data_IF_771633936655
#
_entry.id   IF_771633936655
#
_cell.length_a   1.000
_cell.length_b   1.000
_cell.length_c   1.000
_cell.angle_alpha   90.00
_cell.angle_beta   90.00
_cell.angle_gamma   90.00
#
_symmetry.space_group_name_H-M   'P 1'
#
loop_
_entity.id
_entity.type
_entity.pdbx_description
1 polymer ?
#
# COMPACT_ATOMS: atom_id res chain seq x y z
N UNK A 1 20.51 -5.10 29.56
CA UNK A 1 21.26 -4.11 28.84
C UNK A 1 20.39 -3.48 27.57
N UNK A 2 21.01 -2.45 27.29
CA UNK A 2 20.78 -1.32 26.39
C UNK A 2 21.19 -1.97 24.76
N UNK A 3 20.45 -2.07 23.74
CA UNK A 3 21.49 -2.12 22.80
C UNK A 3 21.11 -1.30 21.12
N UNK A 4 21.78 -0.61 20.76
CA UNK A 4 22.00 0.33 20.05
C UNK A 4 23.08 0.13 18.81
N UNK A 5 22.59 1.23 17.79
CA UNK A 5 23.17 0.67 16.80
C UNK A 5 22.68 1.95 15.31
N UNK A 6 23.13 1.58 14.16
CA UNK A 6 22.47 1.86 12.93
C UNK A 6 22.09 0.43 12.03
N UNK A 7 21.48 1.00 11.53
CA UNK A 7 20.78 -0.18 10.53
C UNK A 7 21.40 0.03 8.92
N UNK A 8 22.20 0.97 8.82
CA UNK A 8 23.36 0.58 8.29
C UNK A 8 24.57 -0.32 8.41
N UNK A 9 24.93 -0.75 9.74
CA UNK A 9 25.45 -1.44 10.37
C UNK A 9 25.05 -2.74 10.96
N UNK A 10 23.73 -3.25 10.84
CA UNK A 10 23.25 -3.89 11.46
C UNK A 10 21.35 -3.93 10.63
N UNK A 11 21.40 -4.88 9.87
CA UNK A 11 20.13 -4.71 9.46
C UNK A 11 19.13 -5.04 10.28
N UNK A 12 17.62 -4.80 10.19
CA UNK A 12 16.75 -5.43 11.03
C UNK A 12 16.52 -6.73 11.12
N UNK A 13 16.76 -6.97 10.10
CA UNK A 13 16.23 -8.65 9.67
C UNK A 13 17.32 -9.53 10.25
N UNK A 14 18.65 -8.74 10.55
CA UNK A 14 19.56 -9.60 11.91
C UNK A 14 19.47 -9.38 13.36
N UNK A 15 18.82 -8.20 13.53
CA UNK A 15 18.31 -7.67 15.17
C UNK A 15 17.46 -8.51 15.54
N UNK A 16 16.25 -8.38 14.83
CA UNK A 16 15.13 -9.13 15.60
C UNK A 16 14.86 -10.26 16.28
N UNK A 17 15.62 -11.36 15.36
CA UNK A 17 16.27 -12.58 15.34
C UNK A 17 16.49 -12.75 17.35
N UNK A 18 17.24 -11.84 17.38
CA UNK A 18 18.22 -11.60 18.84
C UNK A 18 17.21 -10.96 19.81
N UNK A 19 16.59 -10.00 19.49
CA UNK A 19 15.53 -9.64 20.43
C UNK A 19 14.47 -10.31 20.27
N UNK A 20 14.16 -11.52 20.06
CA UNK A 20 12.62 -12.39 19.71
C UNK A 20 12.62 -13.01 20.70
N UNK A 21 13.62 -13.56 21.91
CA UNK A 21 13.66 -14.08 23.15
C UNK A 21 13.16 -12.79 24.43
N UNK A 22 13.38 -11.53 24.25
CA UNK A 22 13.56 -10.14 24.99
C UNK A 22 11.95 -9.60 25.05
N UNK A 23 11.98 -8.98 26.07
CA UNK A 23 10.38 -7.76 26.13
C UNK A 23 11.48 -6.80 26.57
N UNK A 24 10.65 -5.84 25.77
CA UNK A 24 11.15 -4.42 25.66
C UNK A 24 10.69 -3.73 24.52
N UNK A 25 11.04 -2.16 24.37
CA UNK A 25 10.64 -1.43 23.36
C UNK A 25 12.32 -1.24 22.30
N UNK A 26 11.97 -1.27 20.93
CA UNK A 26 12.78 -1.10 20.01
C UNK A 26 12.33 0.30 19.53
N UNK A 27 13.22 1.50 19.76
CA UNK A 27 12.93 2.74 18.88
C UNK A 27 13.89 3.05 18.00
N UNK A 28 13.02 2.70 16.87
CA UNK A 28 13.94 3.24 15.45
C UNK A 28 13.65 4.88 14.57
N UNK A 29 14.64 5.77 15.13
CA UNK A 29 14.93 7.36 14.64
C UNK A 29 15.40 7.29 13.44
N UNK A 30 15.24 9.03 13.00
CA UNK A 30 16.18 8.84 11.32
C UNK A 30 15.48 7.90 10.48
N UNK A 31 14.64 7.71 10.23
CA UNK A 31 13.84 6.80 9.05
C UNK A 31 14.31 7.72 7.94
N UNK A 32 14.04 7.04 6.73
CA UNK A 32 14.03 7.73 5.05
C UNK A 32 13.11 8.98 5.18
N UNK A 33 12.12 8.94 5.68
CA UNK A 33 10.97 9.78 6.02
C UNK A 33 11.02 10.40 6.86
N UNK A 34 11.89 10.32 7.80
CA UNK A 34 11.90 11.20 9.32
C UNK A 34 11.03 10.90 10.27
N UNK A 35 10.26 9.74 10.31
CA UNK A 35 9.54 9.06 10.88
C UNK A 35 10.44 8.63 12.20
N UNK A 36 9.72 7.86 13.32
CA UNK A 36 10.12 6.95 14.09
C UNK A 36 9.38 6.11 14.56
N UNK A 37 9.95 4.54 14.26
CA UNK A 37 9.04 3.77 14.87
C UNK A 37 9.47 2.95 16.05
N UNK A 38 8.83 2.98 17.22
CA UNK A 38 8.89 2.25 18.13
C UNK A 38 7.92 0.50 18.24
N UNK A 39 8.73 -0.28 18.47
CA UNK A 39 8.22 -1.67 18.60
C UNK A 39 7.66 -2.03 19.86
N UNK A 40 6.97 -2.70 20.51
CA UNK A 40 6.79 -2.72 21.74
C UNK A 40 7.08 -5.02 21.58
N UNK A 41 7.99 -5.29 22.02
CA UNK A 41 7.90 -6.82 21.96
C UNK A 41 8.16 -7.42 23.30
N UNK A 42 7.21 -8.51 23.38
CA UNK A 42 6.74 -9.38 24.77
C UNK A 42 6.87 -11.23 24.01
N UNK A 43 7.94 -11.70 24.53
CA UNK A 43 7.60 -12.85 24.03
C UNK A 43 7.45 -13.50 23.20
N UNK A 44 8.36 -12.67 22.14
CA UNK A 44 8.82 -13.33 20.37
C UNK A 44 7.54 -12.47 19.64
N UNK A 45 6.54 -11.91 20.58
CA UNK A 45 5.41 -10.95 19.71
C UNK A 45 5.35 -9.25 19.66
N UNK A 46 4.90 -8.96 18.58
CA UNK A 46 5.04 -7.44 18.61
C UNK A 46 3.75 -7.01 19.41
N UNK A 47 3.99 -6.56 20.69
CA UNK A 47 2.48 -6.25 21.38
C UNK A 47 1.81 -4.64 21.00
N UNK A 48 2.50 -4.27 20.53
CA UNK A 48 2.24 -2.75 19.76
C UNK A 48 3.28 -2.34 18.98
N UNK A 49 3.04 -1.54 18.57
CA UNK A 49 3.79 -0.61 17.29
C UNK A 49 3.22 0.55 16.86
N UNK A 50 3.66 1.60 17.65
CA UNK A 50 4.21 3.05 16.92
C UNK A 50 4.51 3.13 15.75
N UNK A 51 4.23 3.94 14.86
CA UNK A 51 4.72 4.89 14.10
C UNK A 51 4.40 6.35 13.52
N UNK A 52 5.60 7.03 13.63
CA UNK A 52 5.50 8.58 13.61
C UNK A 52 4.42 9.08 14.93
N UNK A 53 4.52 8.64 16.04
CA UNK A 53 3.61 8.99 17.12
C UNK A 53 2.27 8.31 17.25
N UNK A 54 2.31 7.33 16.07
CA UNK A 54 0.17 6.76 16.48
C UNK A 54 0.44 5.16 16.11
N UNK A 55 -0.33 4.64 17.18
CA UNK A 55 -0.32 3.11 16.82
C UNK A 55 -1.10 2.85 15.87
N UNK A 56 -0.52 1.51 15.51
CA UNK A 56 -1.67 0.87 14.35
C UNK A 56 -2.08 0.13 14.64
N UNK A 57 -2.92 -0.65 13.74
CA UNK A 57 -3.62 -1.71 13.53
C UNK A 57 -3.12 -2.98 13.34
N UNK A 58 -3.64 -3.83 13.59
CA UNK A 58 -3.01 -5.48 12.82
C UNK A 58 -2.48 -5.02 11.33
N UNK A 59 -3.42 -4.52 10.53
CA UNK A 59 -3.14 -4.89 8.81
C UNK A 59 -1.92 -3.75 8.89
N UNK A 60 -2.23 -2.47 9.72
CA UNK A 60 -1.30 -1.31 8.93
C UNK A 60 0.19 -1.56 9.72
N UNK A 61 0.21 -1.98 11.20
CA UNK A 61 1.04 -3.15 11.77
C UNK A 61 2.04 -3.61 10.92
N UNK A 62 1.24 -4.72 10.31
CA UNK A 62 1.81 -5.83 9.20
C UNK A 62 2.64 -5.20 7.77
N UNK A 63 2.19 -4.01 7.13
CA UNK A 63 2.55 -3.29 5.72
C UNK A 63 3.46 -2.83 6.68
N UNK A 64 3.42 -2.02 7.71
CA UNK A 64 4.92 -1.20 8.05
C UNK A 64 5.71 -1.37 8.49
N UNK A 65 5.26 -3.13 8.94
CA UNK A 65 6.68 -3.57 9.66
C UNK A 65 7.75 -4.47 7.83
N UNK A 66 7.17 -4.40 7.27
CA UNK A 66 7.26 -4.81 5.73
C UNK A 66 8.73 -3.52 5.40
N UNK A 67 8.15 -2.21 5.42
CA UNK A 67 9.08 -1.03 4.95
C UNK A 67 9.93 -1.09 6.08
N UNK A 68 9.89 -1.47 7.29
CA UNK A 68 10.77 -0.61 8.63
C UNK A 68 11.97 -2.07 8.61
N UNK A 69 11.74 -3.16 8.11
CA UNK A 69 12.41 -4.67 7.90
C UNK A 69 13.54 -4.10 6.67
N UNK A 70 12.90 -3.50 5.62
CA UNK A 70 14.29 -3.54 4.49
C UNK A 70 14.38 -1.58 4.62
N UNK A 71 14.14 -1.27 5.84
CA UNK A 71 15.36 0.20 5.71
C UNK A 71 16.34 -0.07 6.11
N UNK A 72 17.55 0.67 5.24
CA UNK A 72 18.90 0.55 5.62
C UNK A 72 19.34 1.92 6.09
N UNK A 73 18.38 3.09 6.30
CA UNK A 73 18.39 4.08 7.28
C UNK A 73 17.51 4.06 8.42
N UNK A 74 18.57 4.43 9.61
CA UNK A 74 18.40 4.99 10.81
C UNK A 74 19.13 4.48 11.75
N UNK A 75 18.53 4.95 12.96
CA UNK A 75 19.28 4.90 14.52
C UNK A 75 18.34 3.77 15.20
N UNK A 76 18.89 2.97 16.00
CA UNK A 76 17.97 2.11 16.68
C UNK A 76 19.05 1.92 17.59
N UNK A 77 17.65 1.73 19.27
CA UNK A 77 17.60 1.37 20.26
C UNK A 77 16.89 0.74 21.15
N UNK A 78 17.25 -0.23 21.58
CA UNK A 78 16.30 -1.26 22.53
C UNK A 78 16.72 -1.12 23.98
N UNK A 79 15.43 -0.84 24.69
CA UNK A 79 15.70 -0.66 26.04
C UNK A 79 14.42 -1.97 26.69
N UNK A 80 15.46 -3.13 27.58
CA UNK A 80 14.64 -3.96 27.93
C UNK A 80 13.50 -3.47 29.13
N UNK A 81 12.25 -3.87 29.06
CA UNK A 81 11.17 -3.42 29.63
C UNK A 81 10.26 -4.65 30.78
N UNK A 82 10.47 -4.35 32.01
CA UNK A 82 10.05 -5.66 32.94
C UNK A 82 8.58 -6.08 32.43
N UNK A 83 7.49 -5.32 32.01
CA UNK A 83 6.61 -5.49 32.21
C UNK A 83 5.46 -5.27 31.07
N UNK A 84 4.65 -5.26 30.42
CA UNK A 84 3.71 -4.89 29.39
C UNK A 84 3.47 -3.33 29.25
N UNK A 85 3.55 -3.28 28.05
CA UNK A 85 3.29 -1.66 27.57
C UNK A 85 1.66 -1.43 27.67
N UNK A 86 1.06 -0.53 28.34
CA UNK A 86 -0.47 -0.74 28.38
C UNK A 86 -0.88 0.17 26.56
N UNK A 87 -1.70 -0.18 26.15
CA UNK A 87 -2.11 0.41 24.77
C UNK A 87 -3.00 -0.52 23.79
N UNK A 88 -3.30 -0.39 22.89
CA UNK A 88 -3.95 -1.98 22.07
C UNK A 88 -3.11 -2.66 21.84
N UNK A 89 -3.26 -3.78 22.20
CA UNK A 89 -2.37 -5.37 21.90
C UNK A 89 -2.86 -5.56 20.69
N UNK A 90 -1.68 -5.35 19.68
CA UNK A 90 -1.14 -6.55 19.19
C UNK A 90 -0.74 -8.25 19.53
N UNK A 91 -1.15 -9.16 18.91
CA UNK A 91 -0.43 -10.21 19.44
C UNK A 91 -0.02 -10.80 17.70
N UNK A 92 0.88 -10.09 16.99
CA UNK A 92 1.83 -10.05 16.13
C UNK A 92 3.14 -11.48 15.74
N UNK A 93 3.34 -12.60 15.69
CA UNK A 93 4.26 -13.46 15.93
C UNK A 93 5.29 -12.76 15.28
N UNK A 94 6.77 -12.54 15.67
CA UNK A 94 8.05 -11.74 15.06
C UNK A 94 8.27 -12.37 14.32
N UNK A 95 8.97 -14.00 14.35
CA UNK A 95 8.86 -14.57 13.34
C UNK A 95 8.18 -15.20 12.37
N UNK A 96 6.84 -15.31 12.31
CA UNK A 96 5.86 -15.60 10.92
C UNK A 96 6.18 -13.82 10.23
N UNK A 97 5.96 -12.80 11.16
CA UNK A 97 5.92 -11.78 10.00
C UNK A 97 7.37 -11.01 9.53
N UNK A 98 8.65 -11.77 10.19
CA UNK A 98 9.54 -11.29 9.31
C UNK A 98 9.55 -12.55 8.55
N UNK A 99 9.55 -13.94 8.43
CA UNK A 99 8.77 -14.88 7.09
C UNK A 99 8.09 -13.86 6.14
N UNK A 100 7.22 -13.65 6.57
CA UNK A 100 5.92 -12.66 5.73
C UNK A 100 6.53 -11.74 5.06
N UNK A 101 7.40 -10.44 5.47
CA UNK A 101 7.98 -9.73 4.88
C UNK A 101 9.26 -9.83 3.79
N UNK A 102 9.95 -10.85 3.99
CA UNK A 102 10.49 -11.51 2.93
C UNK A 102 10.07 -11.73 1.84
N UNK A 103 8.87 -12.71 2.14
CA UNK A 103 8.18 -13.17 0.72
C UNK A 103 7.28 -12.02 0.08
N UNK A 104 6.89 -10.78 0.93
CA UNK A 104 6.03 -9.84 0.01
C UNK A 104 7.53 -8.86 -0.39
N UNK A 105 8.51 -8.64 0.11
CA UNK A 105 9.53 -7.79 -0.86
C UNK A 105 9.91 -8.78 -1.83
N UNK A 106 10.39 -9.48 -1.97
CA UNK A 106 10.86 -10.57 -3.13
C UNK A 106 9.36 -10.35 -4.12
N UNK A 107 8.08 -10.54 -3.88
CA UNK A 107 6.81 -9.95 -4.82
C UNK A 107 6.76 -8.90 -5.19
N UNK A 108 7.03 -7.85 -4.21
CA UNK A 108 7.25 -6.48 -5.03
C UNK A 108 8.40 -6.06 -5.89
N UNK A 109 9.28 -6.53 -5.27
CA UNK A 109 10.62 -6.54 -6.43
C UNK A 109 10.50 -6.93 -7.94
N UNK A 110 9.88 -8.30 -8.15
CA UNK A 110 9.43 -9.10 -9.37
C UNK A 110 8.71 -8.24 -9.82
N UNK A 111 7.93 -7.77 -9.53
CA UNK A 111 6.62 -6.54 -10.27
C UNK A 111 7.17 -5.42 -10.37
N UNK A 112 8.09 -4.67 -9.79
CA UNK A 112 8.40 -3.24 -9.47
C UNK A 112 8.09 -2.70 -10.60
N UNK A 113 8.76 -3.23 -11.64
CA UNK A 113 8.62 -2.56 -13.03
C UNK A 113 7.37 -2.88 -14.03
N UNK A 114 6.65 -2.92 -13.30
CA UNK A 114 4.79 -3.77 -14.12
C UNK A 114 4.01 -3.04 -12.69
N UNK A 115 4.79 -2.33 -11.65
CA UNK A 115 3.74 -1.24 -10.78
C UNK A 115 2.86 -0.33 -11.57
N UNK A 116 1.61 0.32 -11.77
CA UNK A 116 1.25 1.46 -11.86
C UNK A 116 2.10 2.46 -11.73
N UNK A 117 1.56 3.80 -12.26
CA UNK A 117 2.52 5.05 -12.39
C UNK A 117 1.20 5.06 -10.73
N UNK A 118 2.15 6.26 -9.72
CA UNK A 118 1.29 6.10 -8.29
C UNK A 118 0.27 7.31 -8.06
N UNK A 119 -0.11 7.90 -9.42
CA UNK A 119 -0.91 9.17 -9.91
C UNK A 119 -2.07 8.34 -10.64
N UNK A 120 -1.58 7.36 -11.22
CA UNK A 120 -3.05 6.65 -12.29
C UNK A 120 -4.32 6.33 -11.37
N UNK A 121 -4.98 6.37 -11.76
CA UNK A 121 -6.59 6.51 -10.91
C UNK A 121 -7.20 5.51 -11.66
N UNK A 122 -7.34 4.17 -10.34
CA UNK A 122 -8.52 3.30 -10.59
C UNK A 122 -9.48 3.45 -9.96
N UNK A 123 -10.74 3.13 -10.98
CA UNK A 123 -12.10 2.83 -10.12
C UNK A 123 -12.40 1.14 -9.91
N UNK A 124 -13.27 0.77 -9.33
CA UNK A 124 -14.46 -0.45 -9.21
C UNK A 124 -14.50 -0.71 -10.33
N UNK A 125 -14.42 -1.84 -11.02
CA UNK A 125 -15.47 -2.51 -12.39
C UNK A 125 -16.50 -2.88 -12.17
N UNK A 126 -16.90 -3.04 -10.57
CA UNK A 126 -18.38 -3.51 -10.54
C UNK A 126 -18.30 -4.20 -8.70
N UNK A 127 -19.34 -4.84 -8.71
CA UNK A 127 -19.42 -5.57 -7.53
C UNK A 127 -18.54 -6.91 -8.32
N UNK A 128 -17.37 -7.36 -7.29
CA UNK A 128 -16.59 -8.47 -8.11
C UNK A 128 -17.26 -9.92 -7.20
N UNK A 129 -17.29 -10.46 -8.61
CA UNK A 129 -17.98 -11.94 -7.97
C UNK A 129 -17.22 -12.50 -7.02
N UNK A 130 -16.06 -12.36 -6.98
CA UNK A 130 -15.28 -13.01 -5.80
C UNK A 130 -13.85 -12.28 -5.15
N UNK A 131 -14.22 -11.91 -3.94
CA UNK A 131 -13.77 -11.25 -3.05
C UNK A 131 -12.14 -11.73 -3.14
N UNK A 132 -10.79 -11.11 -3.14
CA UNK A 132 -9.39 -12.15 -2.67
C UNK A 132 -9.84 -12.10 -0.87
N UNK A 133 -9.01 -13.23 -1.00
CA UNK A 133 -8.63 -13.56 0.57
C UNK A 133 -7.55 -12.85 0.97
N UNK A 134 -7.57 -13.23 2.70
CA UNK A 134 -6.60 -12.77 3.50
C UNK A 134 -6.21 -10.75 3.42
N UNK A 135 -5.11 -10.42 3.65
CA UNK A 135 -4.65 -9.16 3.33
C UNK A 135 -5.11 -8.48 2.18
N UNK A 136 -5.30 -8.86 0.82
CA UNK A 136 -5.55 -8.36 -0.11
C UNK A 136 -7.11 -7.84 -0.26
N UNK A 137 -8.14 -8.43 0.37
CA UNK A 137 -9.51 -8.63 0.81
C UNK A 137 -9.68 -7.91 1.54
N UNK A 138 -9.26 -7.30 2.58
CA UNK A 138 -9.07 -6.65 3.69
C UNK A 138 -8.79 -5.16 3.46
N UNK A 139 -7.72 -4.78 2.97
CA UNK A 139 -7.19 -3.82 1.91
C UNK A 139 -8.38 -2.94 0.88
N UNK A 140 -8.30 -4.33 -0.10
CA UNK A 140 -9.82 -4.11 -1.08
C UNK A 140 -11.19 -3.15 -0.31
N UNK A 141 -11.45 -4.01 1.03
CA UNK A 141 -13.00 -3.87 1.61
C UNK A 141 -12.45 -1.92 2.32
N UNK A 142 -11.37 -1.63 2.25
CA UNK A 142 -10.71 0.14 3.51
C UNK A 142 -11.14 0.55 2.17
N UNK A 143 -10.65 -0.06 1.29
CA UNK A 143 -10.51 1.07 -0.11
C UNK A 143 -11.59 1.41 -1.34
N UNK A 144 -12.99 0.22 -0.97
CA UNK A 144 -13.71 0.13 -1.75
C UNK A 144 -14.57 1.79 -1.73
N UNK A 145 -14.38 2.38 -0.70
CA UNK A 145 -15.31 3.84 -0.96
C UNK A 145 -14.48 4.09 -2.04
N UNK A 146 -13.42 4.43 -2.11
CA UNK A 146 -12.58 5.84 -2.65
C UNK A 146 -11.91 5.07 -3.80
N UNK A 147 -12.20 3.38 -4.11
CA UNK A 147 -12.11 3.54 -5.49
C UNK A 147 -13.80 3.57 -6.12
N UNK A 148 -14.42 3.58 -5.29
CA UNK A 148 -16.02 3.57 -6.02
C UNK A 148 -16.40 5.55 -6.62
N UNK A 149 -15.21 6.18 -6.06
CA UNK A 149 -15.34 7.60 -6.66
C UNK A 149 -14.05 7.44 -7.56
N UNK A 150 -13.06 6.79 -7.37
CA UNK A 150 -11.57 6.77 -8.42
C UNK A 150 -10.53 6.93 -7.44
N UNK A 151 -9.56 6.71 -7.40
CA UNK A 151 -8.15 6.76 -6.39
C UNK A 151 -7.23 6.54 -7.19
N UNK A 152 -5.89 6.88 -6.90
CA UNK A 152 -4.82 6.59 -6.89
C UNK A 152 -3.91 5.83 -6.34
N UNK A 153 -2.86 5.16 -6.39
CA UNK A 153 -1.94 4.30 -5.47
C UNK A 153 -1.67 5.44 -4.23
N UNK A 154 -0.76 6.75 -4.56
CA UNK A 154 -1.23 7.76 -4.03
C UNK A 154 -2.09 8.44 -2.97
N UNK A 155 -3.33 8.33 -3.52
CA UNK A 155 -4.19 8.65 -2.81
C UNK A 155 -4.55 7.88 -1.27
N UNK A 156 -5.18 6.45 -2.15
CA UNK A 156 -5.27 5.49 -1.17
C UNK A 156 -4.01 5.23 -0.33
N UNK A 157 -2.36 5.34 -0.19
CA UNK A 157 -1.34 5.86 0.58
C UNK A 157 -1.81 6.52 1.94
N UNK A 158 -2.19 7.65 1.42
CA UNK A 158 -2.61 8.93 2.00
C UNK A 158 -3.44 8.67 3.26
N UNK A 159 -5.49 7.96 2.57
CA UNK A 159 -6.46 7.87 3.12
C UNK A 159 -6.15 6.78 4.18
N UNK A 160 -5.75 5.55 3.95
CA UNK A 160 -5.38 3.79 4.07
C UNK A 160 -4.14 4.35 5.54
N UNK A 161 -3.85 5.41 5.17
CA UNK A 161 -2.07 4.94 6.38
C UNK A 161 -1.29 4.20 5.72
N UNK A 162 -1.00 3.98 4.34
CA UNK A 162 -0.90 2.62 3.69
C UNK A 162 0.88 3.25 3.55
N UNK A 163 1.89 2.57 2.88
CA UNK A 163 3.31 2.63 2.70
C UNK A 163 2.61 2.34 1.17
N UNK A 164 3.33 3.30 0.21
CA UNK A 164 2.72 3.58 -1.05
C UNK A 164 3.27 2.63 -2.18
N UNK A 165 4.32 1.59 -1.85
CA UNK A 165 4.32 0.55 -2.50
C UNK A 165 3.58 -0.57 -2.54
N UNK A 166 2.78 -0.87 -1.34
CA UNK A 166 1.99 -1.37 -0.76
C UNK A 166 0.15 -1.51 -1.41
N UNK A 167 0.32 0.36 -1.51
CA UNK A 167 -0.86 0.74 -2.27
C UNK A 167 -0.32 0.42 -3.74
N UNK A 168 0.38 0.21 -4.12
CA UNK A 168 0.64 0.23 -5.78
C UNK A 168 0.46 -1.39 -6.08
N UNK A 169 1.03 -1.95 -5.07
CA UNK A 169 0.99 -3.43 -5.15
C UNK A 169 -0.46 -3.87 -5.44
N UNK A 170 -1.11 -3.40 -3.94
CA UNK A 170 -3.03 -3.70 -4.50
C UNK A 170 -3.47 -3.49 -5.57
N UNK A 171 -3.08 -1.99 -5.74
CA UNK A 171 -4.21 -2.09 -7.33
C UNK A 171 -3.36 -2.73 -8.34
N UNK A 172 -2.53 -3.21 -8.41
CA UNK A 172 -1.72 -3.88 -9.55
C UNK A 172 -2.77 -5.34 -9.60
N UNK A 173 -2.71 -5.91 -8.08
CA UNK A 173 -3.07 -7.29 -7.96
C UNK A 173 -4.83 -7.41 -8.56
N UNK A 174 -5.36 -6.28 -7.70
CA UNK A 174 -6.76 -5.78 -7.78
C UNK A 174 -7.12 -5.71 -9.25
N UNK A 175 -6.25 -5.51 -10.31
CA UNK A 175 -6.27 -4.77 -11.29
C UNK A 175 -6.51 -6.30 -12.55
N UNK A 176 -5.27 -7.18 -12.33
CA UNK A 176 -5.07 -8.95 -12.32
C UNK A 176 -5.98 -9.55 -12.09
N UNK A 177 -6.95 -8.97 -11.07
CA UNK A 177 -8.54 -9.71 -11.11
C UNK A 177 -9.37 -8.94 -11.61
N UNK A 178 -8.84 -8.64 -12.03
CA UNK A 178 -10.37 -7.58 -13.07
C UNK A 178 -10.79 -6.62 -11.92
N UNK A 179 -10.86 -6.88 -10.97
CA UNK A 179 -11.80 -5.77 -9.86
C UNK A 179 -11.86 -4.22 -9.79
N UNK A 180 -11.11 -3.89 -10.53
CA UNK A 180 -10.13 -2.35 -10.92
C UNK A 180 -10.15 -2.36 -12.39
N UNK A 181 -10.39 -1.08 -12.69
CA UNK A 181 -9.62 -0.56 -14.19
C UNK A 181 -9.26 0.80 -14.01
N UNK A 182 -8.26 0.97 -14.78
CA UNK A 182 -7.72 2.48 -15.26
C UNK A 182 -8.65 3.25 -15.46
N UNK A 183 -9.22 4.43 -14.37
CA UNK A 183 -10.15 5.44 -15.14
C UNK A 183 -9.43 5.84 -16.64
N UNK A 184 -9.53 6.23 -17.62
CA UNK A 184 -9.24 6.86 -18.60
C UNK A 184 -9.29 7.64 -18.95
N UNK A 185 -8.56 8.90 -18.62
CA UNK A 185 -8.64 10.22 -18.97
C UNK A 185 -9.35 10.86 -20.70
N UNK A 186 -10.41 9.74 -20.85
CA UNK A 186 -10.72 10.42 -21.83
C UNK A 186 -11.31 11.58 -21.80
N UNK A 187 -10.75 13.02 -21.49
CA UNK A 187 -11.60 13.65 -22.21
C UNK A 187 -12.45 13.92 -23.00
N UNK A 188 -13.26 14.01 -23.23
CA UNK A 188 -14.36 14.23 -23.98
C UNK A 188 -14.01 15.14 -24.87
N UNK A 189 -13.60 15.56 -25.56
CA UNK A 189 -14.07 16.91 -26.74
C UNK A 189 -15.42 16.94 -27.11
N UNK A 190 -15.97 17.30 -27.17
CA UNK A 190 -17.60 17.78 -27.65
C UNK A 190 -16.81 18.17 -28.65
N UNK A 191 -17.14 16.53 -29.82
CA UNK A 191 -17.54 17.09 -31.08
C UNK A 191 -17.31 15.86 -31.72
N UNK A 192 -18.67 14.78 -32.16
CA UNK A 192 -19.43 15.69 -33.43
C UNK A 192 -20.73 15.34 -33.26
N UNK A 193 -21.57 16.33 -33.59
CA UNK A 193 -23.19 15.81 -33.50
C UNK A 193 -23.31 15.30 -35.01
N UNK A 194 -23.99 14.00 -35.35
CA UNK A 194 -24.24 12.95 -36.46
C UNK A 194 -24.89 14.35 -37.41
N UNK A 195 -24.18 15.23 -37.72
CA UNK A 195 -24.56 16.24 -39.11
C UNK A 195 -24.96 14.98 -40.40
N UNK A 196 -26.87 14.48 -41.19
CA UNK A 196 -26.98 13.71 -41.31
C UNK A 196 -26.00 13.25 -42.61
N UNK A 197 -26.21 12.28 -42.85
CA UNK A 197 -25.34 11.72 -44.71
C UNK A 197 -26.45 12.07 -45.09
N UNK A 198 -27.65 12.17 -44.76
CA UNK A 198 -28.87 12.40 -45.30
C UNK A 198 -28.91 14.11 -46.31
N UNK A 199 -28.58 15.08 -45.19
CA UNK A 199 -28.62 16.38 -45.75
C UNK A 199 -27.15 16.57 -46.68
N UNK A 200 -26.09 15.34 -47.16
CA UNK A 200 -25.20 15.50 -48.08
C UNK A 200 -26.06 14.58 -49.70
N UNK A 201 -26.50 14.17 -49.01
CA UNK A 201 -27.44 13.55 -50.45
C UNK A 201 -28.88 14.35 -51.28
N UNK A 202 -29.22 15.30 -50.34
CA UNK A 202 -30.10 16.33 -50.79
C UNK A 202 -29.34 17.13 -51.76
N UNK A 203 -28.22 17.93 -51.10
CA UNK A 203 -27.23 18.59 -52.09
C UNK A 203 -27.16 17.73 -53.31
N UNK A 204 -26.60 16.55 -53.64
CA UNK A 204 -26.13 16.42 -54.80
C UNK A 204 -26.93 16.06 -55.61
N UNK A 205 -28.58 15.85 -55.20
CA UNK A 205 -29.59 15.95 -56.44
C UNK A 205 -30.22 16.55 -56.85
N UNK A 206 -29.94 18.04 -56.05
CA UNK A 206 -30.57 19.57 -56.54
C UNK A 206 -29.76 20.34 -57.35
N UNK A 207 -28.49 19.99 -57.50
CA UNK A 207 -27.53 20.75 -57.73
C UNK A 207 -26.96 20.51 -59.22
N UNK A 208 -27.70 19.70 -59.83
CA UNK A 208 -27.64 19.42 -61.55
C UNK A 208 -28.54 19.50 -62.32
N UNK A 209 -29.33 20.34 -62.22
CA UNK A 209 -30.32 20.73 -63.37
C UNK A 209 -29.94 22.85 -63.14
N UNK A 210 -29.18 22.90 -64.37
CA UNK A 210 -29.21 24.37 -65.01
C UNK A 210 -27.56 24.97 -65.76
N UNK A 211 -28.35 24.30 -66.87
CA UNK A 211 -27.60 24.92 -68.36
C UNK A 211 -27.36 24.04 -69.72
#
# INVERSE_FOLDING_TARGET
MAIFGKLADMSLMDLLPVLASMSGVLEISELENGQVAALHLEGGQIRRFLYGGRDLDVLQARLQFIELVHSRQGNFAFRPLGHSVAGPSLALNLKELLVWAVTQRDEELSYYGQLPDPDTVFVSAGTPAYLPEGVLGQLYLRAAAHLGSGASSRDLARHLALPLGQARMMLHRLRLAGIVVPKRAYTETPQARPVGLATRMLRALLGRRSA
#
